data_IF_252852285665
#
_entry.id   IF_252852285665
#
_cell.length_a   1.000
_cell.length_b   1.000
_cell.length_c   1.000
_cell.angle_alpha   90.00
_cell.angle_beta   90.00
_cell.angle_gamma   90.00
#
_symmetry.space_group_name_H-M   'P 1'
#
loop_
_entity.id
_entity.type
_entity.pdbx_description
1 polymer ?
#
# COMPACT_ATOMS: atom_id res chain seq x y z
N UNK A 1 6.62 21.84 -2.06
CA UNK A 1 6.86 20.24 -2.40
C UNK A 1 6.41 19.61 -1.46
N UNK A 2 5.25 18.61 -1.82
CA UNK A 2 5.46 17.77 -1.19
C UNK A 2 5.84 16.71 -1.38
N UNK A 3 6.62 15.65 -0.43
CA UNK A 3 7.46 14.45 -0.89
C UNK A 3 6.92 13.32 -1.01
N UNK A 4 7.46 12.60 -2.06
CA UNK A 4 7.11 11.59 -2.62
C UNK A 4 6.27 10.62 -1.93
N UNK A 5 6.80 10.40 -0.42
CA UNK A 5 6.05 9.88 0.51
C UNK A 5 4.99 10.52 1.15
N UNK A 6 4.97 11.59 1.16
CA UNK A 6 3.40 12.41 1.53
C UNK A 6 2.86 12.33 0.59
N UNK A 7 2.81 11.94 -0.68
CA UNK A 7 2.11 12.03 -2.05
C UNK A 7 1.08 10.37 -1.98
N UNK A 8 2.33 9.59 -1.86
CA UNK A 8 1.92 7.95 -1.18
C UNK A 8 1.10 8.22 -0.24
N UNK A 9 1.11 8.49 1.08
CA UNK A 9 0.60 8.64 1.87
C UNK A 9 -1.33 9.19 1.58
N UNK A 10 -0.95 10.25 0.56
CA UNK A 10 -2.29 10.89 0.55
C UNK A 10 -3.61 10.07 -0.48
N UNK A 11 -2.79 9.41 -1.30
CA UNK A 11 -3.04 8.59 -2.08
C UNK A 11 -3.27 6.86 -1.46
N UNK A 12 -2.78 6.75 -0.74
CA UNK A 12 -3.60 5.82 0.18
C UNK A 12 -4.35 6.07 1.05
N UNK A 13 -4.55 6.86 1.48
CA UNK A 13 -6.08 7.31 2.54
C UNK A 13 -7.21 7.59 1.70
N UNK A 14 -6.76 8.20 0.13
CA UNK A 14 -7.99 8.29 -0.75
C UNK A 14 -8.38 6.84 -1.49
N UNK A 15 -7.84 5.97 -1.53
CA UNK A 15 -7.76 4.63 -2.06
C UNK A 15 -8.50 3.89 -0.89
N UNK A 16 -8.29 3.96 0.35
CA UNK A 16 -9.04 3.35 1.83
C UNK A 16 -9.93 3.53 1.63
N UNK A 17 -10.85 5.59 1.48
CA UNK A 17 -11.72 5.61 1.65
C UNK A 17 -12.87 5.61 0.47
N UNK A 18 -12.37 5.33 -0.79
CA UNK A 18 -12.88 4.45 -1.80
C UNK A 18 -13.02 2.99 -1.81
N UNK A 19 -12.31 2.09 -0.99
CA UNK A 19 -12.58 1.08 -0.70
C UNK A 19 -13.80 0.82 0.07
N UNK A 20 -13.60 1.55 1.33
CA UNK A 20 -14.67 1.77 1.85
C UNK A 20 -16.01 2.01 1.73
N UNK A 21 -16.12 2.64 0.85
CA UNK A 21 -17.58 3.21 0.17
C UNK A 21 -17.97 2.13 -0.81
N UNK A 22 -17.20 1.39 -1.45
CA UNK A 22 -17.60 0.36 -2.57
C UNK A 22 -18.07 -1.73 -1.19
N UNK A 23 -17.32 -1.44 -0.56
CA UNK A 23 -17.43 -2.31 0.55
C UNK A 23 -18.65 -2.17 0.78
N UNK A 24 -19.40 -0.65 1.03
CA UNK A 24 -20.69 -0.45 1.76
C UNK A 24 -21.85 -0.55 0.96
N UNK A 25 -21.54 -0.39 -0.82
CA UNK A 25 -22.33 -0.47 -1.53
C UNK A 25 -22.41 -2.20 -2.23
N UNK A 26 -21.26 -3.09 -1.47
CA UNK A 26 -21.40 -4.62 -1.73
C UNK A 26 -20.48 -4.29 -3.42
N UNK A 27 -19.69 -3.45 -3.57
CA UNK A 27 -19.17 -3.36 -4.86
C UNK A 27 -18.03 -4.31 -4.77
N UNK A 28 -17.82 -5.35 -4.25
CA UNK A 28 -16.40 -6.33 -3.86
C UNK A 28 -15.27 -6.25 -5.03
N UNK A 29 -15.67 -6.11 -6.24
CA UNK A 29 -14.66 -5.63 -7.50
C UNK A 29 -13.51 -4.81 -7.22
N UNK A 30 -14.81 -3.51 -6.52
CA UNK A 30 -14.05 -2.16 -6.47
C UNK A 30 -13.20 -1.93 -5.34
N UNK A 31 -14.04 -3.12 -4.15
CA UNK A 31 -13.54 -2.81 -2.90
C UNK A 31 -11.93 -3.38 -2.63
N UNK A 32 -11.98 -4.64 -3.56
CA UNK A 32 -10.80 -5.51 -3.60
C UNK A 32 -9.69 -4.45 -4.28
N UNK A 33 -9.94 -4.14 -5.30
CA UNK A 33 -9.09 -3.27 -6.31
C UNK A 33 -8.53 -1.47 -5.45
N UNK A 34 -9.64 -0.97 -4.71
CA UNK A 34 -8.53 0.02 -4.03
C UNK A 34 -8.59 -0.57 -2.62
N UNK A 35 -8.79 -1.05 -1.89
CA UNK A 35 -7.86 -2.08 -1.15
C UNK A 35 -6.44 -2.59 -1.20
N UNK A 36 -6.28 -3.20 -2.14
CA UNK A 36 -5.28 -3.26 -2.48
C UNK A 36 -4.03 -2.54 -2.98
N UNK A 37 -4.57 -1.06 -3.84
CA UNK A 37 -4.06 0.02 -4.01
C UNK A 37 -3.43 0.82 -2.45
N UNK A 38 -4.48 0.71 -1.61
CA UNK A 38 -4.30 1.57 -0.24
C UNK A 38 -3.11 1.10 0.05
N UNK A 39 -3.06 -0.11 0.09
CA UNK A 39 -2.13 -1.23 0.81
C UNK A 39 -0.73 -0.83 0.26
N UNK A 40 -0.93 -1.15 -1.21
CA UNK A 40 0.34 -0.74 -1.73
C UNK A 40 1.28 0.38 -2.42
N UNK A 41 0.56 1.63 -1.85
CA UNK A 41 1.11 3.11 -1.68
C UNK A 41 1.41 3.35 -0.16
N UNK A 42 0.90 2.77 1.14
CA UNK A 42 1.27 2.47 1.96
C UNK A 42 2.76 2.14 2.36
N UNK A 43 2.98 1.05 1.79
CA UNK A 43 4.31 0.42 1.00
C UNK A 43 5.26 1.24 0.85
N UNK A 44 4.65 1.79 -0.63
CA UNK A 44 5.62 2.60 -1.29
C UNK A 44 6.08 4.05 -0.63
N UNK A 45 5.25 4.76 0.78
CA UNK A 45 5.86 5.42 1.49
C UNK A 45 6.66 5.05 2.51
N UNK A 46 6.96 4.48 2.88
CA UNK A 46 7.65 3.11 3.76
C UNK A 46 8.77 3.23 2.58
N UNK A 47 9.04 2.71 1.71
CA UNK A 47 9.98 2.40 0.49
C UNK A 47 10.99 3.81 0.82
N UNK A 48 10.04 4.91 -0.12
CA UNK A 48 10.61 6.29 -0.16
C UNK A 48 11.40 6.51 1.04
N UNK A 49 10.79 6.51 2.62
CA UNK A 49 11.42 7.05 3.44
C UNK A 49 12.72 6.40 3.45
N UNK A 50 13.00 5.25 3.22
CA UNK A 50 14.32 3.94 3.15
C UNK A 50 14.92 4.64 2.09
N UNK A 51 14.39 5.44 1.04
CA UNK A 51 15.57 4.86 -0.19
C UNK A 51 15.15 3.69 -0.81
N UNK A 52 14.87 2.74 -0.77
CA UNK A 52 14.31 1.74 -1.26
C UNK A 52 13.48 1.87 -2.87
N UNK A 53 13.98 1.23 -3.58
CA UNK A 53 12.65 0.58 -4.99
C UNK A 53 11.73 0.64 -4.49
N UNK A 54 10.66 1.04 -5.67
CA UNK A 54 9.20 0.59 -5.46
C UNK A 54 8.40 0.68 -6.65
N UNK A 55 9.33 1.01 -7.53
CA UNK A 55 8.68 0.62 -9.23
C UNK A 55 8.09 -0.88 -9.42
N UNK A 56 7.12 -1.03 -9.42
CA UNK A 56 6.13 -2.35 -9.68
C UNK A 56 6.27 -3.23 -8.90
N UNK A 57 5.45 -4.48 -9.30
CA UNK A 57 4.94 -5.74 -8.51
C UNK A 57 6.46 -6.07 -7.70
N UNK A 58 7.59 -6.71 -8.29
CA UNK A 58 8.96 -7.65 -7.48
C UNK A 58 9.52 -6.59 -6.39
N UNK A 59 9.45 -4.98 -6.70
CA UNK A 59 9.83 -4.03 -5.79
C UNK A 59 9.41 -3.39 -4.46
N UNK A 60 7.66 -3.54 -4.46
CA UNK A 60 6.79 -3.81 -3.79
C UNK A 60 6.67 -5.35 -2.76
N UNK A 61 7.29 -6.20 -3.48
CA UNK A 61 7.24 -7.55 -3.10
C UNK A 61 8.32 -7.63 -2.27
N UNK A 62 9.59 -7.27 -2.53
CA UNK A 62 10.75 -7.12 -1.78
C UNK A 62 10.50 -6.02 -0.33
N UNK A 63 9.84 -5.26 -0.47
CA UNK A 63 9.65 -3.82 0.54
C UNK A 63 8.83 -4.87 1.78
N UNK A 64 7.81 -5.71 1.70
CA UNK A 64 6.67 -6.79 2.23
C UNK A 64 7.65 -7.47 2.87
N UNK A 65 8.90 -8.42 2.31
CA UNK A 65 9.32 -9.06 2.65
C UNK A 65 10.73 -8.49 4.00
N UNK A 66 10.91 -7.59 3.53
CA UNK A 66 12.31 -7.07 4.70
C UNK A 66 11.05 -6.68 5.61
N UNK A 67 10.12 -5.76 5.11
CA UNK A 67 9.47 -5.58 6.61
C UNK A 67 8.52 -6.83 7.21
N UNK A 68 8.13 -7.59 6.74
CA UNK A 68 7.84 -9.06 7.43
C UNK A 68 9.08 -9.61 8.63
N UNK A 69 9.95 -9.55 8.32
CA UNK A 69 11.28 -9.64 8.68
C UNK A 69 11.22 -8.58 9.88
N UNK A 70 11.68 -7.58 9.77
CA UNK A 70 12.04 -6.32 10.66
C UNK A 70 10.42 -6.32 11.58
N UNK A 71 9.68 -6.86 11.11
CA UNK A 71 8.50 -6.33 11.85
C UNK A 71 8.37 -7.67 13.12
N UNK A 72 8.72 -8.89 12.34
CA UNK A 72 8.13 -10.28 12.90
C UNK A 72 6.42 -10.39 12.37
N UNK A 73 6.32 -10.12 12.00
CA UNK A 73 4.92 -10.15 10.98
C UNK A 73 4.87 -10.87 9.90
N UNK A 74 4.52 -11.58 9.59
CA UNK A 74 4.34 -12.72 8.72
C UNK A 74 2.85 -12.26 7.70
N UNK A 75 2.04 -11.89 8.11
CA UNK A 75 1.20 -11.15 7.22
C UNK A 75 0.90 -9.86 6.68
N UNK A 76 2.07 -9.06 6.44
CA UNK A 76 2.50 -7.93 5.99
C UNK A 76 2.64 -8.42 4.16
N UNK A 77 3.36 -10.29 4.56
CA UNK A 77 3.26 -10.49 3.23
C UNK A 77 2.67 -10.91 2.04
N UNK A 78 1.25 -10.69 2.34
CA UNK A 78 0.20 -10.96 1.54
C UNK A 78 -0.56 -10.25 0.54
N UNK A 79 0.53 -8.95 0.75
CA UNK A 79 0.42 -7.87 0.13
C UNK A 79 0.33 -8.45 -1.47
#
# INVERSE_FOLDING_TARGET
MVSQGEEHSNISRDFLAKAEEALAENDLLQASEKGWGAAAHMVKCIAESRGWRHDGHRALYSAVNVLAHETGDPDIRVL
#
